data_IF_004296928186
#
_entry.id   IF_004296928186
#
_cell.length_a   1.000
_cell.length_b   1.000
_cell.length_c   1.000
_cell.angle_alpha   90.00
_cell.angle_beta   90.00
_cell.angle_gamma   90.00
#
_symmetry.space_group_name_H-M   'P 1'
#
loop_
_entity.id
_entity.type
_entity.pdbx_description
1 polymer ?
#
# COMPACT_ATOMS: atom_id res chain seq x y z
N UNK A 1 -5.05 -4.74 -5.34
CA UNK A 1 -4.14 -4.94 -4.00
C UNK A 1 -5.29 -6.18 -3.29
N UNK A 2 -4.11 -6.62 -2.19
CA UNK A 2 -4.80 -7.65 -1.09
C UNK A 2 -5.70 -6.84 -0.37
N UNK A 3 -5.63 -5.87 0.13
CA UNK A 3 -6.21 -5.12 0.90
C UNK A 3 -7.54 -4.25 0.31
N UNK A 4 -7.85 -3.70 -0.93
CA UNK A 4 -8.65 -3.78 -1.47
C UNK A 4 -9.73 -4.66 -1.91
N UNK A 5 -9.12 -6.16 -2.18
CA UNK A 5 -9.77 -7.64 -2.06
C UNK A 5 -10.71 -7.44 -0.72
N UNK A 6 -9.94 -7.27 0.32
CA UNK A 6 -10.45 -7.43 1.64
C UNK A 6 -11.56 -6.55 1.88
N UNK A 7 -11.38 -5.51 1.72
CA UNK A 7 -12.66 -4.19 1.81
C UNK A 7 -13.77 -4.74 1.21
N UNK A 8 -13.02 -4.91 -0.32
CA UNK A 8 -14.56 -5.55 -0.75
C UNK A 8 -15.30 -6.46 -0.09
N UNK A 9 -14.99 -7.72 0.33
CA UNK A 9 -15.03 -8.67 1.30
C UNK A 9 -16.19 -8.07 2.63
N UNK A 10 -15.37 -7.35 3.02
CA UNK A 10 -15.95 -6.74 4.18
C UNK A 10 -17.30 -5.65 4.57
N UNK A 11 -17.07 -5.17 2.99
CA UNK A 11 -18.57 -4.17 2.59
C UNK A 11 -19.24 -5.08 2.02
N UNK A 12 -18.92 -6.07 1.09
CA UNK A 12 -20.52 -7.27 1.03
C UNK A 12 -20.81 -7.61 2.17
N UNK A 13 -20.37 -8.36 3.23
CA UNK A 13 -20.79 -8.09 4.31
C UNK A 13 -21.25 -7.76 5.55
N UNK A 14 -21.03 -6.50 5.07
CA UNK A 14 -22.21 -5.53 5.77
C UNK A 14 -23.27 -5.33 5.48
N UNK A 15 -23.10 -5.40 4.20
CA UNK A 15 -24.47 -4.93 3.74
C UNK A 15 -25.46 -6.08 3.78
N UNK A 16 -25.16 -7.21 3.85
CA UNK A 16 -25.82 -8.42 3.65
C UNK A 16 -26.19 -8.54 5.34
N UNK A 17 -25.09 -8.37 6.57
CA UNK A 17 -25.73 -7.98 7.66
C UNK A 17 -26.49 -7.15 8.16
N UNK A 18 -26.54 -5.85 7.52
CA UNK A 18 -27.13 -4.42 7.70
C UNK A 18 -28.82 -5.17 7.71
N UNK A 19 -28.89 -6.04 6.43
CA UNK A 19 -30.22 -6.62 5.78
C UNK A 19 -30.68 -7.68 6.48
N UNK A 20 -29.84 -8.48 7.19
CA UNK A 20 -30.32 -9.80 8.24
C UNK A 20 -31.17 -9.19 9.21
N UNK A 21 -29.98 -7.93 10.43
CA UNK A 21 -30.26 -7.28 11.23
C UNK A 21 -31.94 -6.66 10.93
N UNK A 22 -32.28 -5.80 9.66
CA UNK A 22 -33.72 -5.49 9.74
C UNK A 22 -34.29 -6.72 9.34
N UNK A 23 -34.43 -7.31 8.83
CA UNK A 23 -35.23 -8.03 8.66
C UNK A 23 -35.71 -9.04 10.25
N UNK A 24 -34.76 -8.74 10.93
CA UNK A 24 -35.02 -9.68 12.18
C UNK A 24 -35.53 -8.61 13.23
N UNK A 25 -35.53 -7.05 13.23
CA UNK A 25 -36.02 -6.08 13.71
C UNK A 25 -37.86 -5.84 13.13
N UNK A 26 -37.81 -6.40 12.08
CA UNK A 26 -39.21 -6.34 11.22
C UNK A 26 -40.21 -7.94 12.26
N UNK A 27 -39.16 -8.84 12.51
CA UNK A 27 -39.88 -10.21 12.63
C UNK A 27 -39.82 -9.94 14.57
N UNK A 28 -39.06 -9.52 15.02
CA UNK A 28 -38.97 -9.40 16.36
C UNK A 28 -40.15 -8.21 17.01
N UNK A 29 -40.64 -7.20 16.25
CA UNK A 29 -41.10 -5.92 16.46
C UNK A 29 -42.78 -7.01 16.28
N UNK A 30 -42.73 -7.70 15.48
CA UNK A 30 -44.03 -8.38 14.75
C UNK A 30 -44.95 -9.11 15.83
N UNK A 31 -43.79 -10.51 16.41
CA UNK A 31 -43.64 -11.44 17.20
C UNK A 31 -44.52 -10.58 18.47
N UNK A 32 -43.57 -9.87 19.20
CA UNK A 32 -43.83 -9.06 20.28
C UNK A 32 -44.88 -8.61 20.50
N UNK A 33 -45.98 -8.09 19.36
CA UNK A 33 -47.34 -7.46 18.78
C UNK A 33 -47.80 -8.27 18.97
N UNK A 34 -47.67 -9.62 18.46
CA UNK A 34 -48.56 -10.50 18.92
C UNK A 34 -48.35 -11.63 20.11
N UNK A 35 -47.71 -10.67 21.18
CA UNK A 35 -47.15 -11.56 22.56
C UNK A 35 -46.47 -12.92 22.31
N UNK A 36 -45.82 -13.03 21.32
CA UNK A 36 -44.90 -14.15 20.80
C UNK A 36 -43.47 -14.10 21.99
N UNK A 37 -42.89 -14.85 21.59
CA UNK A 37 -41.33 -15.00 22.45
C UNK A 37 -40.88 -14.36 21.06
N UNK A 38 -39.75 -13.95 21.03
CA UNK A 38 -38.34 -13.52 20.09
C UNK A 38 -37.18 -13.68 20.27
N UNK A 39 -37.04 -14.58 21.66
CA UNK A 39 -35.72 -15.21 22.07
C UNK A 39 -34.69 -15.26 21.33
N UNK A 40 -35.06 -16.03 20.36
CA UNK A 40 -34.24 -16.81 19.31
C UNK A 40 -33.93 -15.83 18.75
N UNK A 41 -34.91 -14.83 17.94
CA UNK A 41 -34.53 -13.90 17.03
C UNK A 41 -33.62 -12.49 17.27
N UNK A 42 -33.56 -12.53 19.29
CA UNK A 42 -32.93 -11.37 19.41
C UNK A 42 -31.80 -11.75 19.72
N UNK A 43 -31.41 -13.72 20.01
CA UNK A 43 -29.82 -14.02 20.15
C UNK A 43 -29.11 -13.64 18.29
N UNK A 44 -29.69 -14.17 17.46
CA UNK A 44 -29.63 -14.43 16.37
C UNK A 44 -28.86 -13.19 15.63
N UNK A 45 -29.85 -11.56 16.36
CA UNK A 45 -29.63 -10.48 15.75
C UNK A 45 -27.84 -10.27 17.06
N UNK A 46 -28.12 -10.63 18.17
CA UNK A 46 -27.09 -10.23 18.80
C UNK A 46 -25.83 -10.55 18.03
N UNK A 47 -25.38 -11.91 17.89
CA UNK A 47 -24.33 -12.53 16.76
C UNK A 47 -23.89 -11.64 15.51
N UNK A 48 -24.69 -11.33 14.71
CA UNK A 48 -24.98 -10.52 13.56
C UNK A 48 -24.43 -8.86 14.22
N UNK A 49 -24.36 -8.11 15.64
CA UNK A 49 -24.18 -7.13 15.36
C UNK A 49 -23.31 -7.34 15.93
N UNK A 50 -22.37 -8.42 16.68
CA UNK A 50 -21.43 -8.69 17.10
C UNK A 50 -20.30 -8.61 16.36
N UNK A 51 -20.44 -9.51 15.15
CA UNK A 51 -19.88 -9.49 13.76
C UNK A 51 -19.78 -8.28 12.73
N UNK A 52 -20.43 -6.90 12.92
CA UNK A 52 -20.55 -6.27 12.30
C UNK A 52 -19.37 -5.48 13.40
N UNK A 53 -19.92 -5.13 14.72
CA UNK A 53 -18.98 -4.61 15.79
C UNK A 53 -17.64 -4.31 15.28
N UNK A 54 -17.05 -6.25 14.84
CA UNK A 54 -15.88 -6.29 14.45
C UNK A 54 -14.80 -5.89 13.43
N UNK A 55 -16.18 -5.69 12.48
CA UNK A 55 -15.80 -5.15 11.49
C UNK A 55 -15.37 -3.44 11.12
N UNK A 56 -16.87 -2.83 11.74
CA UNK A 56 -16.53 -1.34 12.13
C UNK A 56 -17.22 -1.17 13.30
N UNK A 57 -16.38 -0.66 14.14
CA UNK A 57 -16.82 0.01 15.74
C UNK A 57 -18.36 0.72 15.48
N UNK A 58 -19.68 -0.05 16.53
CA UNK A 58 -20.94 0.63 16.13
C UNK A 58 -21.59 0.56 17.28
N UNK A 59 -22.56 2.09 17.23
CA UNK A 59 -23.61 2.23 18.81
C UNK A 59 -24.86 1.79 18.20
N UNK A 60 -25.43 0.71 19.29
CA UNK A 60 -26.38 0.15 18.52
C UNK A 60 -27.47 1.00 19.93
N UNK A 61 -28.42 1.46 19.27
CA UNK A 61 -29.72 2.51 19.88
C UNK A 61 -30.96 1.39 19.73
N UNK A 62 -31.59 0.58 21.32
CA UNK A 62 -32.51 0.45 21.13
C UNK A 62 -33.89 1.46 20.84
N UNK A 63 -35.11 0.49 20.28
CA UNK A 63 -36.55 1.37 19.90
C UNK A 63 -37.25 0.45 20.87
N UNK A 64 -38.45 1.39 20.60
CA UNK A 64 -39.71 0.90 21.69
C UNK A 64 -40.43 -0.31 21.25
N UNK A 65 -40.16 -0.49 20.13
CA UNK A 65 -40.83 -1.84 19.40
C UNK A 65 -39.63 -2.94 19.22
N UNK A 66 -38.78 -3.34 20.16
CA UNK A 66 -37.64 -3.84 20.21
C UNK A 66 -37.04 -4.38 19.04
N UNK A 67 -37.10 -3.32 18.31
CA UNK A 67 -36.00 -2.92 16.84
C UNK A 67 -34.64 -2.39 17.24
N UNK A 68 -33.76 -2.52 16.90
CA UNK A 68 -32.41 -1.72 17.17
C UNK A 68 -31.97 -1.11 15.84
N UNK A 69 -31.48 0.51 16.40
CA UNK A 69 -30.96 1.38 15.41
C UNK A 69 -29.33 0.92 15.28
N UNK A 70 -28.62 1.28 14.38
CA UNK A 70 -27.09 0.94 14.17
C UNK A 70 -26.20 2.40 13.57
N UNK A 71 -25.49 2.78 14.85
CA UNK A 71 -24.87 4.20 13.79
C UNK A 71 -23.39 3.52 14.00
N UNK A 72 -22.45 4.19 13.19
CA UNK A 72 -21.04 4.09 13.56
C UNK A 72 -20.86 4.81 14.73
N UNK A 73 -19.40 4.73 15.55
CA UNK A 73 -18.71 5.67 16.54
C UNK A 73 -18.71 6.84 16.01
N UNK A 74 -18.34 7.42 14.44
CA UNK A 74 -18.36 8.83 13.63
C UNK A 74 -19.62 9.36 13.61
N UNK A 75 -21.21 8.44 14.57
CA UNK A 75 -22.25 8.87 14.09
C UNK A 75 -23.47 8.76 12.50
N UNK A 76 -22.34 7.79 11.63
CA UNK A 76 -23.24 7.99 10.83
C UNK A 76 -24.63 6.45 10.61
N UNK A 77 -25.61 7.10 10.29
CA UNK A 77 -26.58 5.98 10.64
C UNK A 77 -26.16 4.74 9.67
N UNK A 78 -26.05 3.41 9.75
CA UNK A 78 -26.13 2.24 9.37
C UNK A 78 -27.32 1.53 9.13
N UNK A 79 -28.43 1.73 9.91
CA UNK A 79 -29.68 0.74 10.09
C UNK A 79 -30.62 1.88 10.80
N UNK A 80 -32.01 2.24 10.47
CA UNK A 80 -32.67 3.37 11.58
C UNK A 80 -33.87 2.56 11.25
N UNK A 81 -34.60 2.78 10.40
CA UNK A 81 -36.20 2.41 9.53
C UNK A 81 -35.37 1.52 8.75
N UNK A 82 -34.39 1.69 7.63
CA UNK A 82 -34.06 0.69 6.78
C UNK A 82 -32.35 0.52 6.73
N UNK A 83 -32.28 -0.45 5.88
CA UNK A 83 -30.51 -0.59 6.13
C UNK A 83 -29.94 0.33 4.99
N UNK A 84 -28.81 0.67 5.01
CA UNK A 84 -28.33 1.56 4.09
C UNK A 84 -27.18 1.34 3.19
N UNK A 85 -26.93 1.43 1.52
CA UNK A 85 -25.94 0.33 0.93
C UNK A 85 -24.72 0.67 1.21
N UNK A 86 -23.86 0.26 1.69
CA UNK A 86 -22.74 0.12 1.64
C UNK A 86 -21.66 0.68 0.05
N UNK A 87 -21.65 1.85 -0.46
CA UNK A 87 -20.54 1.11 -1.74
C UNK A 87 -18.94 1.13 -1.41
N UNK A 88 -18.19 0.40 -2.35
CA UNK A 88 -16.74 0.04 -2.71
C UNK A 88 -16.70 -0.17 -4.14
N UNK A 89 -15.82 0.24 -4.61
CA UNK A 89 -15.10 0.41 -6.20
C UNK A 89 -13.79 -0.32 -5.95
N UNK A 90 -13.75 -1.89 -5.59
CA UNK A 90 -12.01 -2.26 -5.98
C UNK A 90 -11.44 -2.31 -7.15
N UNK A 91 -10.24 -1.25 -6.56
CA UNK A 91 -9.15 -1.48 -7.87
C UNK A 91 -8.22 -2.81 -8.48
N UNK A 92 -7.79 -3.02 -8.98
CA UNK A 92 -7.68 -4.29 -9.16
C UNK A 92 -5.87 -4.20 -9.25
N UNK A 93 -5.15 -2.97 -9.86
CA UNK A 93 -4.35 -2.32 -9.88
C UNK A 93 -4.01 -1.26 -8.82
N UNK A 94 -3.48 -1.40 -7.65
CA UNK A 94 -3.10 0.34 -7.37
C UNK A 94 -1.49 0.38 -8.16
N UNK A 95 -1.78 1.89 -8.13
CA UNK A 95 -0.21 2.02 -8.48
C UNK A 95 1.03 3.21 -7.81
N UNK A 96 1.91 3.36 -8.24
CA UNK A 96 2.84 4.23 -7.01
C UNK A 96 2.01 5.44 -6.41
N UNK A 97 1.44 5.99 -8.02
CA UNK A 97 0.52 7.91 -8.03
C UNK A 97 -0.45 7.49 -7.73
N UNK A 98 -1.38 6.71 -6.86
CA UNK A 98 -2.85 6.43 -6.90
C UNK A 98 -2.66 6.68 -5.13
N UNK A 99 -2.63 7.79 -4.66
CA UNK A 99 -3.15 8.20 -3.23
C UNK A 99 -4.71 8.28 -2.82
N UNK A 100 -4.90 8.45 -1.67
CA UNK A 100 -5.97 8.47 -1.00
C UNK A 100 -6.41 10.61 -1.26
N UNK A 101 -5.38 11.25 -1.01
CA UNK A 101 -5.18 12.67 -1.02
C UNK A 101 -5.48 12.75 -2.71
N UNK A 102 -4.78 12.31 -3.51
CA UNK A 102 -5.55 12.28 -4.78
C UNK A 102 -6.50 12.30 -5.14
N UNK A 103 -7.19 11.71 -4.52
CA UNK A 103 -8.87 10.69 -4.61
C UNK A 103 -8.50 10.06 -6.06
N UNK A 104 -7.57 8.99 -5.94
CA UNK A 104 -7.25 8.10 -6.78
C UNK A 104 -7.38 7.00 -6.41
N UNK A 105 -7.46 6.89 -4.83
CA UNK A 105 -7.75 5.83 -4.97
C UNK A 105 -9.54 5.57 -4.35
N UNK A 106 -10.22 4.35 -4.20
CA UNK A 106 -12.20 4.31 -4.07
C UNK A 106 -11.75 4.80 -2.45
N UNK A 107 -12.89 5.53 -2.14
CA UNK A 107 -13.22 5.53 -0.76
C UNK A 107 -14.70 4.51 -0.43
N UNK A 108 -15.31 4.85 0.46
CA UNK A 108 -16.18 3.91 0.91
C UNK A 108 -17.75 5.35 0.54
N UNK A 109 -18.77 4.94 -0.24
CA UNK A 109 -20.04 5.76 0.00
C UNK A 109 -21.12 4.70 0.72
N UNK A 110 -22.10 6.03 1.34
CA UNK A 110 -23.12 5.20 1.80
C UNK A 110 -24.58 5.99 0.88
N UNK A 111 -25.05 5.20 0.60
CA UNK A 111 -26.34 5.15 -0.27
C UNK A 111 -25.53 5.89 -1.65
N UNK A 112 -24.88 5.37 -2.16
CA UNK A 112 -24.22 6.86 -2.86
C UNK A 112 -23.44 7.52 -2.95
N UNK A 113 -23.43 8.39 -1.56
CA UNK A 113 -22.57 9.88 -1.27
C UNK A 113 -21.58 9.31 -0.82
N UNK A 114 -20.41 10.10 -0.97
CA UNK A 114 -19.21 9.42 -0.70
C UNK A 114 -18.60 10.00 0.63
N UNK A 115 -18.15 9.18 1.95
CA UNK A 115 -18.05 9.02 3.29
C UNK A 115 -16.46 9.32 3.65
N UNK A 116 -16.43 10.82 4.93
CA UNK A 116 -15.23 10.89 4.73
C UNK A 116 -14.73 9.62 6.05
N UNK A 117 -13.81 8.25 5.85
CA UNK A 117 -13.65 7.42 6.46
C UNK A 117 -13.06 7.40 7.47
N UNK A 118 -12.23 8.40 8.39
CA UNK A 118 -12.08 9.01 9.67
C UNK A 118 -13.49 9.30 10.75
N UNK A 119 -14.24 9.56 10.05
CA UNK A 119 -15.13 9.70 10.78
C UNK A 119 -16.42 9.33 10.88
N UNK A 120 -16.18 8.20 9.74
CA UNK A 120 -17.79 7.58 9.36
C UNK A 120 -17.85 6.39 9.67
N UNK A 121 -16.47 5.83 9.00
CA UNK A 121 -17.01 3.95 8.79
C UNK A 121 -14.97 3.28 9.69
N UNK A 122 -14.56 4.48 10.77
CA UNK A 122 -12.48 4.26 10.76
C UNK A 122 -12.91 3.22 11.98
N UNK A 123 -11.96 2.44 12.49
CA UNK A 123 -11.64 1.28 12.96
C UNK A 123 -12.21 0.36 12.80
N UNK A 124 -12.17 -1.30 13.40
CA UNK A 124 -12.21 -2.52 13.17
C UNK A 124 -11.50 -2.97 12.24
N UNK A 125 -11.55 -4.21 11.79
CA UNK A 125 -10.78 -4.52 10.45
C UNK A 125 -11.32 -3.87 9.48
N UNK A 126 -12.32 -3.86 8.99
CA UNK A 126 -12.43 -2.38 7.74
C UNK A 126 -11.14 -1.47 7.73
N UNK A 127 -11.41 -0.58 9.16
CA UNK A 127 -10.43 0.26 9.12
C UNK A 127 -8.85 0.07 9.06
N UNK A 128 -8.20 -1.12 9.54
CA UNK A 128 -7.13 -1.74 9.42
C UNK A 128 -6.85 -2.00 8.21
N UNK A 129 -7.59 -2.81 7.41
CA UNK A 129 -7.40 -2.55 5.64
C UNK A 129 -7.22 -1.25 5.41
N UNK A 130 -7.88 -0.43 5.34
CA UNK A 130 -7.75 1.15 4.73
C UNK A 130 -6.52 1.36 5.26
N UNK A 131 -5.88 1.30 6.58
CA UNK A 131 -4.63 1.46 6.82
C UNK A 131 -3.30 1.07 6.31
N UNK A 132 -3.64 -0.29 5.71
CA UNK A 132 -2.60 -0.82 5.21
C UNK A 132 -2.35 -0.75 3.89
N UNK A 133 -3.81 -0.66 3.41
CA UNK A 133 -3.67 0.16 1.87
C UNK A 133 -2.90 1.85 1.39
N UNK A 134 -3.29 3.13 2.17
CA UNK A 134 -3.09 4.25 1.96
C UNK A 134 -2.40 4.43 2.74
N UNK A 135 -2.05 4.08 4.01
CA UNK A 135 -0.71 4.60 4.55
C UNK A 135 0.45 3.50 4.66
N UNK A 136 0.86 1.99 4.95
CA UNK A 136 1.72 1.30 5.15
C UNK A 136 1.99 1.26 3.82
N UNK A 137 0.96 0.55 2.76
CA UNK A 137 1.20 0.46 1.43
C UNK A 137 2.10 1.47 0.51
N UNK A 138 1.55 2.99 1.12
CA UNK A 138 2.25 4.08 0.36
C UNK A 138 3.80 4.66 0.99
N UNK A 139 3.79 4.30 2.18
CA UNK A 139 5.22 4.09 2.81
C UNK A 139 6.37 3.43 2.50
N UNK A 140 5.70 1.86 2.15
CA UNK A 140 6.56 0.73 1.93
C UNK A 140 7.15 1.18 0.44
N UNK A 141 6.18 1.68 -0.54
CA UNK A 141 6.24 2.16 -2.04
C UNK A 141 7.79 3.03 -2.08
N UNK A 142 7.31 4.66 -1.04
CA UNK A 142 8.36 5.33 -0.81
C UNK A 142 9.94 5.19 -0.69
N UNK A 143 9.57 3.92 0.32
CA UNK A 143 11.01 3.35 0.76
C UNK A 143 11.69 2.17 -0.61
N UNK A 144 10.63 1.99 -0.75
CA UNK A 144 11.17 1.34 -2.38
C UNK A 144 11.68 2.06 -3.42
N UNK A 145 11.40 3.07 -3.69
CA UNK A 145 11.70 4.23 -4.68
C UNK A 145 13.13 5.24 -4.12
N UNK A 146 13.07 5.33 -2.67
CA UNK A 146 14.16 5.57 -2.39
C UNK A 146 15.55 4.47 -2.64
N UNK A 147 15.61 3.23 -2.37
CA UNK A 147 16.27 2.24 -2.41
C UNK A 147 16.66 2.14 -3.98
N UNK A 148 15.93 2.19 -4.11
CA UNK A 148 16.20 2.41 -5.91
C UNK A 148 16.59 3.56 -6.39
N UNK A 149 16.29 4.76 -5.86
CA UNK A 149 17.30 5.70 -5.86
C UNK A 149 18.80 5.72 -5.31
N UNK A 150 19.05 5.50 -4.51
CA UNK A 150 20.09 5.40 -3.75
C UNK A 150 20.87 4.72 -4.61
N UNK A 151 20.82 3.28 -4.70
CA UNK A 151 21.01 2.19 -5.89
C UNK A 151 21.45 2.90 -7.35
N UNK A 152 20.73 3.95 -7.70
CA UNK A 152 21.15 4.50 -8.91
C UNK A 152 21.73 5.50 -8.94
N UNK A 153 21.98 6.16 -7.88
CA UNK A 153 22.97 7.69 -7.59
C UNK A 153 24.25 6.85 -7.09
N UNK A 154 24.24 5.71 -6.65
CA UNK A 154 25.87 5.21 -5.99
C UNK A 154 26.86 4.93 -7.61
N UNK A 155 25.27 4.35 -8.64
CA UNK A 155 26.85 3.67 -9.34
C UNK A 155 26.18 4.62 -10.31
N UNK A 156 26.05 6.11 -10.74
CA UNK A 156 26.06 7.18 -11.58
C UNK A 156 27.61 8.44 -10.97
N UNK A 157 28.08 8.18 -10.12
CA UNK A 157 29.35 9.06 -9.85
C UNK A 157 30.16 8.46 -11.47
N UNK A 158 30.18 10.07 -11.86
CA UNK A 158 31.00 9.52 -13.22
C UNK A 158 32.37 9.31 -12.66
N UNK A 159 33.17 9.62 -11.22
CA UNK A 159 34.35 9.17 -11.29
C UNK A 159 34.69 7.43 -11.18
N UNK A 160 33.54 6.72 -10.66
CA UNK A 160 33.29 5.60 -10.69
C UNK A 160 34.08 4.72 -11.78
N UNK A 161 33.04 5.07 -13.00
CA UNK A 161 33.45 4.49 -14.33
C UNK A 161 33.52 5.86 -15.18
N UNK A 162 34.62 6.22 -15.84
CA UNK A 162 35.48 7.50 -15.85
C UNK A 162 35.21 6.99 -17.59
N UNK A 163 34.81 5.92 -18.32
CA UNK A 163 34.55 5.70 -19.92
C UNK A 163 33.13 5.77 -20.14
N UNK A 164 32.30 6.57 -19.04
CA UNK A 164 31.07 7.41 -19.22
C UNK A 164 31.24 8.65 -19.79
N UNK A 165 30.35 9.03 -21.01
CA UNK A 165 30.24 10.70 -21.28
C UNK A 165 29.58 11.05 -20.04
N UNK A 166 29.82 12.62 -19.87
CA UNK A 166 29.33 13.40 -18.61
C UNK A 166 27.48 13.19 -19.28
N UNK A 167 26.69 12.58 -18.21
CA UNK A 167 25.01 12.47 -18.23
C UNK A 167 24.58 11.00 -18.62
N UNK A 168 25.86 10.17 -19.13
CA UNK A 168 25.42 9.01 -19.16
C UNK A 168 24.97 7.88 -17.96
N UNK A 169 24.10 7.54 -17.65
CA UNK A 169 22.99 6.54 -17.25
C UNK A 169 24.53 5.36 -16.46
N UNK A 170 24.23 5.45 -15.26
CA UNK A 170 25.14 4.18 -14.38
C UNK A 170 24.96 2.97 -14.38
N UNK A 171 25.11 2.25 -13.85
CA UNK A 171 25.24 0.72 -13.96
C UNK A 171 23.71 0.29 -13.46
N UNK A 172 23.09 1.13 -12.94
CA UNK A 172 21.16 0.85 -12.47
C UNK A 172 20.78 2.24 -13.29
N UNK A 173 19.86 2.00 -13.61
CA UNK A 173 18.76 3.15 -14.17
C UNK A 173 17.48 3.26 -14.28
N UNK A 174 16.91 4.51 -14.77
CA UNK A 174 15.50 4.55 -14.55
C UNK A 174 15.30 4.02 -16.18
N UNK A 175 14.60 3.01 -16.50
CA UNK A 175 14.09 2.44 -17.73
C UNK A 175 15.28 2.64 -19.16
N UNK A 176 16.48 2.55 -18.52
CA UNK A 176 17.90 2.90 -19.16
C UNK A 176 18.19 4.50 -19.20
N UNK A 177 17.41 5.24 -18.76
CA UNK A 177 17.83 6.59 -18.19
C UNK A 177 18.94 7.09 -17.43
N UNK A 178 19.20 8.26 -17.77
CA UNK A 178 19.48 8.99 -16.29
C UNK A 178 18.30 9.28 -15.38
N UNK A 179 18.75 8.64 -13.62
CA UNK A 179 17.53 9.74 -13.01
C UNK A 179 17.55 10.92 -12.90
N UNK A 180 16.09 11.21 -12.71
CA UNK A 180 15.80 12.49 -12.20
C UNK A 180 14.82 12.80 -11.28
N UNK A 181 15.59 13.43 -10.27
CA UNK A 181 14.54 12.81 -8.57
C UNK A 181 13.02 13.72 -8.82
N UNK A 182 12.76 14.37 -9.69
CA UNK A 182 11.43 14.82 -10.05
C UNK A 182 10.54 13.85 -10.35
N UNK A 183 10.92 12.74 -10.95
CA UNK A 183 10.71 11.18 -11.14
C UNK A 183 10.75 10.46 -10.07
N UNK A 184 11.05 10.36 -8.92
CA UNK A 184 11.05 9.27 -8.05
C UNK A 184 9.76 8.80 -7.89
N UNK A 185 9.10 9.13 -7.80
CA UNK A 185 7.67 8.14 -7.33
C UNK A 185 7.51 7.18 -8.64
N UNK A 186 7.56 5.67 -8.40
CA UNK A 186 7.37 4.74 -9.16
C UNK A 186 8.52 4.27 -9.67
N UNK A 187 9.90 4.80 -9.35
CA UNK A 187 11.16 4.34 -9.37
C UNK A 187 11.12 2.84 -9.51
N UNK A 188 11.06 2.31 -8.26
CA UNK A 188 11.77 0.89 -7.43
C UNK A 188 10.81 -0.01 -9.02
N UNK A 189 9.52 0.48 -9.58
CA UNK A 189 9.16 0.02 -10.80
C UNK A 189 10.03 -0.16 -12.51
N UNK A 190 10.85 0.70 -11.92
CA UNK A 190 11.51 1.68 -13.66
C UNK A 190 13.07 1.00 -13.51
N UNK A 191 13.57 0.69 -12.51
CA UNK A 191 14.66 0.07 -11.88
C UNK A 191 15.59 -0.72 -12.81
N UNK A 192 15.96 -0.36 -13.88
CA UNK A 192 17.04 -1.50 -14.65
C UNK A 192 18.30 -1.66 -14.44
N UNK A 193 18.77 -2.86 -14.89
CA UNK A 193 20.19 -2.59 -15.53
C UNK A 193 20.59 -1.66 -16.53
N UNK A 194 21.67 -1.18 -16.68
CA UNK A 194 22.31 -0.71 -17.98
C UNK A 194 22.35 -1.96 -19.30
N UNK A 195 21.36 -1.80 -20.41
CA UNK A 195 21.53 -2.20 -21.59
C UNK A 195 22.68 -2.62 -21.85
N UNK A 196 23.94 -1.82 -21.75
CA UNK A 196 25.28 -1.78 -21.91
C UNK A 196 26.00 -3.40 -21.62
N UNK A 197 25.57 -3.76 -20.04
CA UNK A 197 25.93 -4.88 -19.77
C UNK A 197 24.61 -5.76 -19.63
N UNK A 198 23.53 -5.46 -19.71
CA UNK A 198 22.77 -6.56 -19.84
C UNK A 198 22.36 -7.43 -21.51
N UNK A 199 22.91 -8.60 -21.36
CA UNK A 199 23.18 -9.74 -22.11
C UNK A 199 21.75 -9.93 -22.66
N UNK A 200 20.50 -9.74 -22.33
CA UNK A 200 19.04 -9.91 -22.68
C UNK A 200 18.89 -8.66 -23.82
N UNK A 201 19.49 -7.40 -23.75
CA UNK A 201 19.31 -6.27 -24.08
C UNK A 201 20.40 -5.99 -25.06
N UNK A 202 21.12 -7.31 -25.21
CA UNK A 202 22.43 -7.10 -26.24
C UNK A 202 23.77 -6.59 -25.99
N UNK A 203 23.72 -6.50 -24.63
CA UNK A 203 24.71 -6.06 -23.78
C UNK A 203 25.65 -7.11 -23.52
N UNK A 204 26.87 -6.71 -23.33
CA UNK A 204 28.18 -7.34 -23.12
C UNK A 204 28.89 -7.41 -21.56
N UNK A 205 28.75 -8.66 -20.95
CA UNK A 205 29.18 -8.79 -19.32
C UNK A 205 30.86 -8.02 -19.11
N UNK A 206 31.43 -8.29 -20.19
CA UNK A 206 32.59 -8.07 -20.22
C UNK A 206 32.83 -5.92 -19.24
N UNK A 207 32.04 -5.18 -19.63
CA UNK A 207 31.37 -3.88 -19.48
C UNK A 207 31.64 -3.49 -17.91
N UNK A 208 31.16 -4.40 -17.46
CA UNK A 208 30.93 -4.52 -15.51
C UNK A 208 32.58 -4.20 -15.49
N UNK A 209 33.75 -5.32 -16.00
CA UNK A 209 34.91 -4.81 -15.78
C UNK A 209 35.60 -3.88 -15.81
N UNK A 210 35.28 -3.58 -17.60
CA UNK A 210 36.34 -2.46 -18.38
C UNK A 210 35.58 -1.16 -18.42
N UNK A 211 34.30 -0.67 -17.81
CA UNK A 211 33.87 0.20 -18.29
C UNK A 211 32.57 0.60 -19.44
N UNK A 212 30.70 1.11 -18.63
CA UNK A 212 30.13 0.77 -19.39
C UNK A 212 30.02 1.40 -21.36
N UNK A 213 31.15 2.64 -21.21
CA UNK A 213 31.39 2.98 -22.09
C UNK A 213 32.60 2.66 -22.94
N UNK A 214 33.24 1.72 -22.55
CA UNK A 214 34.08 1.03 -23.11
C UNK A 214 33.57 0.40 -24.71
N UNK A 215 34.77 0.62 -25.54
CA UNK A 215 34.67 0.13 -27.21
C UNK A 215 35.09 -0.95 -27.09
N UNK A 216 36.52 -1.73 -26.50
CA UNK A 216 37.39 -2.82 -26.60
C UNK A 216 37.37 -3.59 -25.18
N UNK A 217 37.22 -4.96 -25.05
CA UNK A 217 37.77 -5.43 -23.72
C UNK A 217 39.10 -5.27 -23.19
N UNK A 218 39.59 -4.62 -21.51
CA UNK A 218 40.88 -4.67 -21.71
C UNK A 218 41.66 -5.53 -21.18
N UNK A 219 42.50 -5.57 -20.09
CA UNK A 219 43.84 -6.21 -19.67
C UNK A 219 42.76 -7.10 -18.72
N UNK A 220 43.22 -8.88 -19.01
CA UNK A 220 42.89 -9.57 -18.59
C UNK A 220 43.27 -9.70 -16.89
N UNK A 221 42.43 -9.75 -15.90
CA UNK A 221 42.77 -9.76 -14.28
C UNK A 221 42.48 -8.48 -13.86
N UNK A 222 42.60 -7.26 -14.28
CA UNK A 222 42.02 -6.18 -14.11
C UNK A 222 40.50 -5.68 -13.29
N UNK A 223 40.76 -5.69 -11.91
CA UNK A 223 39.26 -5.59 -11.01
C UNK A 223 39.46 -4.52 -10.49
N UNK A 224 40.07 -3.10 -11.46
CA UNK A 224 39.94 -2.43 -10.73
C UNK A 224 38.65 -1.40 -10.14
N UNK A 225 37.59 -1.58 -11.80
CA UNK A 225 36.11 -0.83 -11.45
C UNK A 225 35.29 -1.73 -10.31
N UNK A 226 35.28 -3.62 -10.79
CA UNK A 226 34.77 -4.12 -9.70
C UNK A 226 35.00 -3.93 -8.08
N UNK A 227 36.12 -3.50 -7.96
CA UNK A 227 36.34 -3.12 -6.83
C UNK A 227 35.69 -1.62 -6.18
N UNK A 228 35.65 -0.76 -6.94
CA UNK A 228 35.28 0.58 -6.60
C UNK A 228 33.52 0.21 -6.60
N UNK A 229 33.15 -0.23 -8.04
CA UNK A 229 31.51 -0.85 -7.54
C UNK A 229 31.18 -1.62 -6.29
N UNK A 230 32.19 -2.21 -5.58
CA UNK A 230 31.81 -2.62 -4.47
C UNK A 230 31.86 -1.55 -3.43
N UNK A 231 33.08 -0.91 -3.77
CA UNK A 231 33.01 0.32 -2.69
C UNK A 231 32.12 0.83 -2.65
N UNK A 232 31.38 1.14 -3.46
CA UNK A 232 30.23 2.35 -3.38
C UNK A 232 28.82 1.62 -2.90
N UNK A 233 29.10 0.80 -3.00
CA UNK A 233 28.06 -0.50 -2.21
C UNK A 233 28.44 -0.28 -0.51
N UNK A 234 29.26 -0.85 -0.44
CA UNK A 234 30.43 -0.16 1.28
C UNK A 234 30.18 0.92 1.78
N UNK A 235 29.73 2.52 0.79
CA UNK A 235 29.99 3.26 1.67
C UNK A 235 28.96 4.28 2.20
N UNK A 236 28.92 4.51 3.48
CA UNK A 236 28.03 5.29 3.67
C UNK A 236 27.29 6.47 3.54
N UNK A 237 26.50 6.05 3.18
CA UNK A 237 25.35 7.74 2.22
C UNK A 237 24.21 7.94 3.06
N UNK A 238 24.03 9.13 3.09
CA UNK A 238 22.49 9.46 3.64
C UNK A 238 21.26 9.43 2.54
N UNK A 239 20.70 8.53 3.47
CA UNK A 239 19.51 8.56 1.85
C UNK A 239 18.87 10.04 2.08
N UNK A 240 18.50 10.17 0.51
CA UNK A 240 18.29 11.38 -0.19
C UNK A 240 16.67 11.57 0.18
N UNK A 241 15.50 10.41 -0.08
CA UNK A 241 14.34 10.29 0.33
C UNK A 241 13.87 8.80 1.48
N UNK A 242 13.01 8.24 1.92
CA UNK A 242 12.22 7.33 2.28
C UNK A 242 11.89 7.47 3.39
N UNK A 243 12.49 8.36 4.17
CA UNK A 243 12.74 8.23 5.78
C UNK A 243 13.28 7.00 6.52
N UNK A 244 14.00 6.77 6.06
CA UNK A 244 15.31 5.64 7.02
C UNK A 244 15.95 6.49 7.68
N UNK A 245 15.73 7.46 8.43
CA UNK A 245 16.56 8.05 9.48
C UNK A 245 17.26 8.74 9.26
N UNK A 246 18.45 9.50 10.25
CA UNK A 246 19.09 10.43 10.02
C UNK A 246 20.22 10.22 10.33
N UNK A 247 20.80 8.75 9.88
CA UNK A 247 22.35 8.20 10.01
C UNK A 247 22.59 7.76 8.60
N UNK A 248 24.20 8.27 8.50
CA UNK A 248 24.61 7.57 6.87
C UNK A 248 24.50 5.93 7.04
N UNK A 249 23.74 5.25 5.78
CA UNK A 249 24.05 4.07 5.59
C UNK A 249 24.86 3.23 4.47
N UNK A 250 25.07 2.27 4.71
CA UNK A 250 25.34 1.42 3.51
C UNK A 250 24.57 0.45 2.76
N UNK A 251 24.51 0.07 1.64
CA UNK A 251 23.47 0.09 0.68
C UNK A 251 22.90 -1.39 1.82
N UNK A 252 23.53 -2.93 2.49
CA UNK A 252 22.90 -3.28 2.77
C UNK A 252 22.55 -2.93 4.17
N UNK A 253 22.55 -2.09 4.70
CA UNK A 253 21.47 -1.38 5.81
C UNK A 253 20.77 -0.61 5.70
N UNK A 254 20.75 -0.03 4.34
CA UNK A 254 19.41 0.48 4.32
C UNK A 254 18.41 -0.48 3.15
N UNK A 255 18.40 -1.60 2.97
CA UNK A 255 17.75 -2.65 2.64
C UNK A 255 17.70 -3.57 3.91
N UNK A 256 18.35 -3.60 4.68
CA UNK A 256 18.23 -4.09 6.28
C UNK A 256 17.10 -3.53 7.20
N UNK A 257 17.12 -1.88 7.02
CA UNK A 257 16.30 -1.42 7.63
C UNK A 257 14.67 -1.14 6.67
N UNK A 258 14.72 -1.42 6.02
CA UNK A 258 13.75 -1.74 5.18
C UNK A 258 12.99 -3.22 5.23
N UNK A 259 13.85 -3.90 5.02
CA UNK A 259 12.90 -5.60 5.65
C UNK A 259 12.50 -5.40 7.15
N UNK A 260 13.08 -4.22 8.42
CA UNK A 260 12.82 -4.49 9.55
C UNK A 260 11.58 -3.78 9.55
N UNK A 261 11.31 -3.04 8.44
CA UNK A 261 9.81 -2.04 9.05
C UNK A 261 8.40 -2.72 8.16
N UNK A 262 8.68 -4.25 7.36
CA UNK A 262 8.09 -5.17 6.59
C UNK A 262 7.32 -5.98 7.62
N UNK A 263 8.45 -6.13 8.46
CA UNK A 263 8.02 -7.46 9.77
C UNK A 263 7.66 -7.11 10.40
N UNK A 264 7.38 -5.59 10.85
CA UNK A 264 6.52 -4.93 11.94
C UNK A 264 5.38 -4.47 11.69
N UNK A 265 5.01 -4.55 10.67
CA UNK A 265 3.21 -4.23 9.96
C UNK A 265 2.75 -5.41 9.47
#
# INVERSE_FOLDING_TARGET
>A
SNADMKIAQEVSYLNMALEQVEQLNIQIATTQAKGGSSLASLDQRQAILDKIGSIVPINVVPRDNGAVAIYTEGGASLLDISAVTIGFEKQNTVTAHQTLEANTLSGLTLNGQDVLRSTALGGGSLGGYFEVRDVYGVQAQEQLDALSRDLIERFSDPALDTTRAAGDPGLFTDANASFDPINEVGLSSRLTLNSAVDTAAGGDVWKLRDGLGATTPGAVGDATLLNDLRGALEESRMPASGNFGTGALAAADLFSSFSGLLAVS
#
